data_IF_522969773168
#
_entry.id   IF_522969773168
#
_cell.length_a   1.000
_cell.length_b   1.000
_cell.length_c   1.000
_cell.angle_alpha   90.00
_cell.angle_beta   90.00
_cell.angle_gamma   90.00
#
_symmetry.space_group_name_H-M   'P 1'
#
loop_
_entity.id
_entity.type
_entity.pdbx_description
1 polymer ?
#
# COMPACT_ATOMS: atom_id res chain seq x y z
N UNK A 1 -72.41 -34.60 15.63
CA UNK A 1 -72.88 -35.36 16.67
C UNK A 1 -71.51 -35.46 17.50
N UNK A 2 -71.65 -35.04 19.06
CA UNK A 2 -72.24 -33.66 19.98
C UNK A 2 -71.18 -33.09 20.28
N UNK A 3 -70.62 -31.72 20.34
CA UNK A 3 -71.77 -31.06 22.00
C UNK A 3 -71.34 -31.96 23.02
N UNK A 4 -71.45 -30.69 24.55
CA UNK A 4 -71.28 -31.11 25.70
C UNK A 4 -70.14 -31.74 26.71
N UNK A 5 -69.30 -31.46 27.66
CA UNK A 5 -69.77 -30.24 28.94
C UNK A 5 -68.40 -30.18 29.51
N UNK A 6 -69.00 -29.07 30.63
CA UNK A 6 -68.30 -28.48 32.08
C UNK A 6 -67.04 -27.79 32.43
N UNK A 7 -68.07 -26.57 32.71
CA UNK A 7 -67.41 -25.32 33.75
C UNK A 7 -67.40 -25.98 34.60
N UNK A 8 -67.01 -24.84 35.56
CA UNK A 8 -67.39 -24.56 37.00
C UNK A 8 -66.44 -25.33 38.03
N UNK A 9 -65.86 -24.85 39.55
CA UNK A 9 -66.06 -23.65 40.09
C UNK A 9 -64.69 -23.42 41.24
N UNK A 10 -64.52 -22.31 41.70
CA UNK A 10 -63.80 -21.87 43.05
C UNK A 10 -62.97 -22.42 44.08
N UNK A 11 -62.04 -22.37 44.49
CA UNK A 11 -61.34 -20.26 44.62
C UNK A 11 -60.39 -20.45 45.77
N UNK A 12 -60.56 -18.69 45.91
CA UNK A 12 -59.36 -19.40 47.14
C UNK A 12 -58.67 -17.71 47.24
N UNK A 13 -59.13 -16.81 48.04
CA UNK A 13 -58.24 -15.73 47.96
C UNK A 13 -57.35 -15.17 48.73
N UNK A 14 -55.99 -14.67 48.94
CA UNK A 14 -55.50 -14.01 49.94
C UNK A 14 -54.72 -12.68 49.30
N UNK A 15 -55.46 -12.08 49.94
CA UNK A 15 -55.17 -10.25 50.34
C UNK A 15 -53.80 -9.97 50.87
N UNK A 16 -53.18 -9.23 50.10
CA UNK A 16 -53.18 -7.21 51.25
C UNK A 16 -51.99 -6.58 50.40
N UNK A 17 -51.91 -6.15 50.43
CA UNK A 17 -50.70 -4.30 50.45
C UNK A 17 -50.32 -3.95 49.00
N UNK A 18 -49.97 -2.83 48.58
CA UNK A 18 -50.49 -1.48 49.07
C UNK A 18 -49.89 -0.68 47.84
N UNK A 19 -50.57 0.70 47.62
CA UNK A 19 -50.91 1.95 47.53
C UNK A 19 -48.91 2.59 46.66
N UNK A 20 -49.39 3.39 45.86
CA UNK A 20 -48.87 5.20 45.61
C UNK A 20 -48.10 4.92 44.51
N UNK A 21 -48.25 6.02 43.46
CA UNK A 21 -47.04 6.87 42.73
C UNK A 21 -47.76 7.09 40.98
N UNK A 22 -47.99 8.05 41.13
CA UNK A 22 -48.40 9.01 39.62
C UNK A 22 -48.33 8.43 38.81
N UNK A 23 -48.49 8.95 36.91
CA UNK A 23 -48.19 8.92 35.88
C UNK A 23 -47.43 10.43 35.86
N UNK A 24 -46.34 9.74 35.39
CA UNK A 24 -45.17 11.16 34.82
C UNK A 24 -45.09 10.66 33.76
N UNK A 25 -45.70 12.08 33.00
CA UNK A 25 -45.53 12.17 31.63
C UNK A 25 -43.78 12.12 30.80
N UNK A 26 -44.02 11.19 30.26
CA UNK A 26 -42.49 11.64 29.08
C UNK A 26 -42.94 12.28 28.18
N UNK A 27 -42.27 13.23 28.00
CA UNK A 27 -42.10 14.33 27.03
C UNK A 27 -41.38 13.52 25.46
N UNK A 28 -41.94 13.67 24.43
CA UNK A 28 -41.59 14.00 23.33
C UNK A 28 -40.13 14.73 22.98
N UNK A 29 -38.94 14.21 22.86
CA UNK A 29 -38.39 15.13 22.51
C UNK A 29 -36.73 14.70 21.80
N UNK A 30 -36.57 13.63 21.09
CA UNK A 30 -35.75 13.15 20.13
C UNK A 30 -35.73 12.83 18.28
N UNK A 31 -36.13 13.69 17.99
CA UNK A 31 -36.14 13.94 16.58
C UNK A 31 -35.33 15.38 15.57
N UNK A 32 -34.27 15.39 15.77
CA UNK A 32 -33.16 16.37 16.03
C UNK A 32 -31.64 16.40 15.91
N UNK A 33 -31.25 14.96 15.34
CA UNK A 33 -29.58 14.81 15.44
C UNK A 33 -29.14 14.39 14.16
N UNK A 34 -29.84 13.84 13.56
CA UNK A 34 -29.45 12.71 12.32
C UNK A 34 -28.71 13.72 11.16
N UNK A 35 -28.70 14.86 10.87
CA UNK A 35 -29.00 15.93 9.92
C UNK A 35 -26.89 16.27 10.04
N UNK A 36 -26.27 16.76 11.05
CA UNK A 36 -25.27 16.86 11.33
C UNK A 36 -24.01 16.20 10.88
N UNK A 37 -24.25 14.97 10.28
CA UNK A 37 -23.07 14.18 10.42
C UNK A 37 -22.40 14.02 8.57
N UNK A 38 -22.96 14.95 7.99
CA UNK A 38 -23.16 14.63 6.43
C UNK A 38 -21.48 15.04 5.43
N UNK A 39 -20.75 16.08 6.63
CA UNK A 39 -20.03 17.61 5.98
C UNK A 39 -18.76 17.24 5.92
N UNK A 40 -18.40 15.75 6.37
CA UNK A 40 -16.90 16.01 6.52
C UNK A 40 -16.66 14.96 5.52
N UNK A 41 -17.05 14.79 4.25
CA UNK A 41 -16.21 14.40 2.74
C UNK A 41 -15.47 15.09 2.67
N UNK A 42 -14.10 15.45 3.27
CA UNK A 42 -12.52 15.65 2.36
C UNK A 42 -12.53 15.13 1.24
N UNK A 43 -12.03 15.76 -0.07
CA UNK A 43 -11.34 15.50 -0.97
C UNK A 43 -10.49 14.70 -0.96
N UNK A 44 -10.75 12.79 -1.29
CA UNK A 44 -9.40 12.12 -0.72
C UNK A 44 -8.94 12.90 -2.56
N UNK A 45 -8.07 14.10 -2.16
CA UNK A 45 -7.23 14.48 -3.34
C UNK A 45 -6.15 13.08 -4.20
N UNK A 46 -7.01 11.81 -4.41
CA UNK A 46 -6.25 10.11 -5.23
C UNK A 46 -5.28 10.67 -5.85
N UNK A 47 -4.00 10.59 -6.37
CA UNK A 47 -3.17 10.58 -7.36
C UNK A 47 -3.70 10.27 -8.45
N UNK A 48 -3.41 10.84 -9.51
CA UNK A 48 -3.89 10.07 -10.90
C UNK A 48 -3.37 10.67 -11.87
N UNK A 49 -3.20 10.01 -13.13
CA UNK A 49 -2.61 10.43 -14.31
C UNK A 49 -2.08 11.89 -14.90
N UNK A 50 -3.19 13.10 -14.33
CA UNK A 50 -2.87 14.54 -14.33
C UNK A 50 -1.92 14.80 -13.40
N UNK A 51 -1.39 14.41 -12.23
CA UNK A 51 -0.49 14.71 -11.35
C UNK A 51 0.76 14.19 -12.30
N UNK A 52 1.54 13.59 -12.93
CA UNK A 52 1.92 13.57 -13.92
C UNK A 52 1.88 14.08 -14.93
N UNK A 53 0.83 13.96 -15.60
CA UNK A 53 0.95 15.23 -16.81
C UNK A 53 1.28 16.75 -16.63
N UNK A 54 0.88 17.12 -15.59
CA UNK A 54 1.14 18.22 -14.72
C UNK A 54 2.61 18.64 -14.88
N UNK A 55 3.34 17.62 -14.15
CA UNK A 55 4.81 17.65 -14.29
C UNK A 55 5.64 17.47 -15.13
N UNK A 56 5.00 16.60 -15.91
CA UNK A 56 5.62 17.00 -17.43
C UNK A 56 5.54 17.75 -18.61
N UNK A 57 4.17 18.54 -18.75
CA UNK A 57 4.14 20.03 -18.96
C UNK A 57 4.96 21.00 -18.78
N UNK A 58 4.90 20.67 -16.98
CA UNK A 58 5.81 21.72 -16.12
C UNK A 58 7.50 21.26 -16.77
N UNK A 59 7.93 20.49 -16.85
CA UNK A 59 9.37 19.87 -17.67
C UNK A 59 9.49 20.69 -18.77
N UNK A 60 8.71 20.31 -19.68
CA UNK A 60 8.86 20.10 -21.08
C UNK A 60 8.74 22.07 -21.18
N UNK A 61 8.24 22.83 -20.69
CA UNK A 61 8.20 24.01 -20.54
C UNK A 61 9.68 24.91 -20.49
N UNK A 62 10.25 23.81 -20.39
CA UNK A 62 12.23 23.73 -19.39
C UNK A 62 12.90 23.77 -20.37
N UNK A 63 14.49 24.39 -20.45
CA UNK A 63 15.42 23.43 -21.08
C UNK A 63 15.48 22.31 -20.65
N UNK A 64 15.80 21.46 -21.17
CA UNK A 64 16.62 19.99 -21.26
C UNK A 64 17.36 19.73 -20.05
N UNK A 65 17.33 19.35 -19.19
CA UNK A 65 18.71 18.92 -18.06
C UNK A 65 19.03 17.43 -18.49
N UNK A 66 20.22 17.36 -18.64
CA UNK A 66 20.70 16.37 -18.73
C UNK A 66 20.80 15.51 -17.18
N UNK A 67 20.84 14.31 -17.15
CA UNK A 67 20.71 13.74 -15.34
C UNK A 67 22.14 13.34 -15.57
N UNK A 68 22.84 13.94 -14.16
CA UNK A 68 23.82 13.76 -13.78
C UNK A 68 24.14 12.55 -12.93
N UNK A 69 25.45 11.24 -13.33
CA UNK A 69 25.34 10.20 -12.55
C UNK A 69 25.88 10.43 -11.44
N UNK A 70 25.14 9.59 -10.47
CA UNK A 70 26.00 9.70 -9.09
C UNK A 70 26.59 8.41 -8.85
N UNK A 71 26.95 7.19 -9.94
CA UNK A 71 27.81 6.18 -9.89
C UNK A 71 28.89 6.43 -9.45
N UNK A 72 29.66 5.90 -8.39
CA UNK A 72 31.34 6.32 -8.49
C UNK A 72 31.61 5.25 -9.40
N UNK A 73 33.24 5.54 -9.59
CA UNK A 73 33.88 4.84 -10.61
C UNK A 73 33.46 3.28 -10.62
N UNK A 74 33.94 2.93 -9.46
CA UNK A 74 34.29 1.07 -9.12
C UNK A 74 32.73 0.04 -9.73
N UNK A 75 31.48 1.25 -9.67
CA UNK A 75 30.44 0.83 -10.31
C UNK A 75 30.36 1.00 -11.54
N UNK A 76 30.52 1.86 -11.56
CA UNK A 76 30.64 2.29 -13.38
C UNK A 76 31.30 1.31 -14.22
N UNK A 77 32.83 1.14 -13.76
CA UNK A 77 33.89 0.09 -14.52
C UNK A 77 33.82 -1.17 -14.38
N UNK A 78 33.18 -1.83 -13.53
CA UNK A 78 32.75 -2.50 -13.42
C UNK A 78 32.44 -4.01 -13.85
N UNK A 79 33.04 -4.81 -14.33
CA UNK A 79 32.64 -6.36 -15.08
C UNK A 79 31.10 -6.76 -15.10
N UNK A 80 30.45 -7.64 -16.70
CA UNK A 80 29.35 -7.73 -16.56
C UNK A 80 29.07 -8.79 -15.06
N UNK A 81 30.17 -9.84 -15.32
CA UNK A 81 29.98 -10.62 -14.27
C UNK A 81 30.36 -10.05 -13.36
N UNK A 82 30.38 -9.27 -12.63
CA UNK A 82 30.37 -8.70 -10.91
C UNK A 82 29.04 -8.04 -10.73
N UNK A 83 28.59 -7.40 -11.69
CA UNK A 83 27.18 -7.07 -11.61
C UNK A 83 26.36 -7.99 -11.33
N UNK A 84 26.31 -8.76 -12.37
CA UNK A 84 25.98 -10.00 -11.93
C UNK A 84 25.77 -11.27 -10.60
N UNK A 85 26.44 -10.45 -10.00
CA UNK A 85 26.51 -11.20 -8.44
C UNK A 85 25.80 -9.89 -7.68
N UNK A 86 25.37 -9.02 -7.91
CA UNK A 86 24.97 -8.01 -7.41
C UNK A 86 23.27 -8.61 -7.34
N UNK A 87 22.42 -9.15 -6.94
CA UNK A 87 21.55 -9.73 -6.63
C UNK A 87 20.57 -9.09 -5.63
N UNK A 88 19.21 -8.96 -5.79
CA UNK A 88 18.63 -8.41 -5.01
C UNK A 88 18.33 -9.60 -3.76
N UNK A 89 17.81 -9.34 -2.59
CA UNK A 89 17.76 -10.41 -1.50
C UNK A 89 16.28 -10.58 -1.58
N UNK A 90 15.67 -11.33 -2.20
CA UNK A 90 14.21 -12.02 -2.21
C UNK A 90 13.35 -11.79 -0.84
N UNK A 91 14.25 -12.37 0.30
CA UNK A 91 13.17 -12.08 1.58
C UNK A 91 12.71 -10.93 1.93
N UNK A 92 12.94 -9.56 1.38
CA UNK A 92 13.21 -8.09 1.32
C UNK A 92 12.25 -7.41 0.36
N UNK A 93 11.44 -8.39 -0.80
CA UNK A 93 10.20 -8.13 -1.98
C UNK A 93 9.59 -7.23 -1.19
N UNK A 94 9.54 -6.18 -1.67
CA UNK A 94 8.17 -4.72 -1.61
C UNK A 94 6.98 -5.43 -1.37
N UNK A 95 6.33 -5.18 -0.56
CA UNK A 95 5.11 -5.78 -0.11
C UNK A 95 4.75 -7.53 0.57
N UNK A 96 6.10 -7.88 0.66
CA UNK A 96 6.13 -9.44 1.21
C UNK A 96 5.14 -9.29 2.47
N UNK A 97 4.78 -8.73 3.19
CA UNK A 97 4.51 -8.49 4.37
C UNK A 97 2.48 -8.13 4.33
N UNK A 98 2.45 -7.74 3.01
CA UNK A 98 0.87 -7.26 2.76
C UNK A 98 0.06 -8.44 2.20
N UNK A 99 -1.48 -8.38 2.84
CA UNK A 99 -1.97 -9.74 1.83
C UNK A 99 -2.46 -9.05 0.11
N UNK A 100 -1.45 -9.43 -0.48
CA UNK A 100 -1.31 -8.87 -2.24
C UNK A 100 -0.61 -10.26 -2.55
N UNK A 101 -0.84 -10.88 -4.02
CA UNK A 101 -0.50 -11.41 -5.03
C UNK A 101 0.89 -10.90 -5.23
N UNK A 102 1.15 -9.84 -5.40
CA UNK A 102 2.17 -8.63 -6.46
C UNK A 102 3.17 -8.19 -5.25
N UNK A 103 4.47 -8.59 -5.85
CA UNK A 103 5.53 -8.42 -4.60
C UNK A 103 6.41 -7.38 -5.92
N UNK A 104 7.19 -6.49 -5.74
CA UNK A 104 8.59 -5.66 -6.43
C UNK A 104 9.70 -6.36 -5.76
N UNK A 105 10.85 -6.04 -6.42
CA UNK A 105 12.11 -6.25 -6.57
C UNK A 105 12.68 -5.29 -7.15
N UNK A 106 13.87 -4.53 -6.95
CA UNK A 106 14.50 -3.57 -7.22
C UNK A 106 15.80 -3.80 -8.11
N UNK A 107 16.23 -2.52 -8.79
CA UNK A 107 17.55 -3.02 -9.62
C UNK A 107 18.30 -2.37 -9.17
N UNK A 108 19.86 -2.61 -9.20
CA UNK A 108 20.72 -2.31 -8.22
C UNK A 108 21.22 -1.15 -9.58
N UNK A 109 21.91 -0.01 -9.03
CA UNK A 109 22.43 0.57 -10.26
C UNK A 109 23.82 -0.01 -10.36
N UNK A 110 24.85 0.14 -11.67
CA UNK A 110 26.28 -0.24 -12.23
C UNK A 110 26.04 -0.43 -13.47
N UNK A 111 27.49 -0.60 -13.80
CA UNK A 111 27.80 -0.31 -15.24
C UNK A 111 27.01 0.76 -16.09
N UNK A 112 26.49 0.46 -16.82
CA UNK A 112 25.55 1.64 -17.78
C UNK A 112 23.97 2.29 -17.29
N UNK A 113 24.03 1.91 -15.49
CA UNK A 113 22.81 1.84 -15.09
C UNK A 113 23.21 3.04 -14.01
N UNK A 114 23.84 4.22 -14.81
CA UNK A 114 24.60 5.38 -13.76
C UNK A 114 23.63 6.21 -13.22
N UNK A 115 22.50 6.54 -13.68
CA UNK A 115 21.65 7.35 -13.21
C UNK A 115 20.20 6.76 -12.49
N UNK A 116 19.40 6.78 -11.42
CA UNK A 116 18.92 6.34 -10.87
C UNK A 116 17.38 7.05 -11.02
N UNK A 117 16.17 5.37 -10.79
CA UNK A 117 14.99 6.50 -10.86
C UNK A 117 14.28 6.74 -9.57
N UNK A 118 13.34 7.33 -9.43
CA UNK A 118 12.08 7.63 -8.18
C UNK A 118 11.68 6.33 -8.62
N UNK A 119 11.53 5.81 -7.19
CA UNK A 119 9.80 4.91 -6.98
C UNK A 119 9.20 5.43 -6.05
N UNK A 120 7.80 5.56 -6.31
CA UNK A 120 6.82 6.08 -5.33
C UNK A 120 5.76 5.07 -4.69
N UNK A 121 5.39 4.53 -3.93
CA UNK A 121 4.15 3.82 -3.38
C UNK A 121 2.76 5.17 -3.49
N UNK A 122 1.97 4.40 -4.25
CA UNK A 122 0.74 5.30 -4.04
C UNK A 122 -0.08 4.22 -3.22
N UNK A 123 -0.75 4.79 -2.23
CA UNK A 123 -1.87 4.13 -1.43
C UNK A 123 -3.21 5.22 -1.76
N UNK A 124 -4.21 4.96 -0.69
CA UNK A 124 -5.36 5.40 -0.80
C UNK A 124 -5.23 6.82 0.22
N UNK A 125 -4.45 6.52 0.97
CA UNK A 125 -4.36 8.22 1.57
C UNK A 125 -2.79 8.81 1.33
N UNK A 126 -1.43 8.32 1.03
CA UNK A 126 -0.48 8.76 0.67
C UNK A 126 0.11 8.27 -0.61
N UNK A 127 0.98 9.13 -1.11
CA UNK A 127 2.37 9.03 -1.70
C UNK A 127 3.54 9.31 -1.39
N UNK A 128 3.94 8.03 -1.11
CA UNK A 128 5.66 8.05 -0.39
C UNK A 128 6.66 7.56 -0.90
N UNK A 129 8.00 8.07 -1.20
CA UNK A 129 8.78 7.47 -2.20
C UNK A 129 9.59 6.18 -1.44
N UNK A 130 9.54 5.22 -2.10
CA UNK A 130 10.70 3.96 -1.55
C UNK A 130 12.16 4.25 -1.60
N UNK A 131 12.45 4.11 -0.27
CA UNK A 131 13.70 4.73 -0.33
C UNK A 131 14.75 3.54 -0.88
N UNK A 132 15.98 3.79 -1.13
CA UNK A 132 17.05 3.16 -1.62
C UNK A 132 17.29 2.56 -0.40
N UNK A 133 17.91 1.70 -0.68
CA UNK A 133 19.01 0.81 0.66
C UNK A 133 19.74 -0.25 0.36
N UNK A 134 20.82 -0.26 0.80
CA UNK A 134 22.03 -1.33 0.56
C UNK A 134 21.33 -2.42 0.80
N UNK A 135 20.59 -2.46 1.66
CA UNK A 135 20.25 -3.85 2.38
C UNK A 135 19.33 -4.44 1.46
N UNK A 136 19.00 -3.96 0.78
CA UNK A 136 18.09 -4.75 -0.40
C UNK A 136 18.96 -5.86 -1.32
N UNK A 137 20.02 -5.96 -1.30
CA UNK A 137 20.79 -6.36 -2.04
C UNK A 137 22.00 -7.33 -1.83
N UNK A 138 22.08 -8.42 -2.04
CA UNK A 138 23.38 -9.02 -1.69
C UNK A 138 24.71 -8.99 -2.88
N UNK A 139 25.80 -8.00 -2.17
CA UNK A 139 27.24 -7.92 -3.16
C UNK A 139 27.86 -9.04 -4.14
N UNK A 140 27.40 -10.19 -3.22
CA UNK A 140 28.25 -11.24 -3.69
C UNK A 140 29.61 -11.23 -3.16
N UNK A 141 30.78 -11.40 -4.45
CA UNK A 141 32.25 -10.86 -4.24
C UNK A 141 32.82 -9.82 -4.15
N UNK A 142 31.44 -8.81 -4.68
CA UNK A 142 31.87 -7.32 -5.35
C UNK A 142 32.07 -6.46 -4.20
N UNK A 143 33.61 -6.23 -4.46
CA UNK A 143 34.51 -5.89 -3.34
C UNK A 143 33.89 -3.96 -3.37
N UNK A 144 33.03 -3.22 -2.43
CA UNK A 144 32.94 -2.00 -2.18
C UNK A 144 32.83 -1.62 -0.70
N UNK A 145 33.73 0.03 -0.95
CA UNK A 145 32.61 0.44 0.52
C UNK A 145 31.80 0.36 0.84
N UNK A 146 31.44 0.49 1.95
CA UNK A 146 29.89 0.47 2.53
C UNK A 146 29.20 1.87 2.75
N UNK A 147 30.06 2.72 2.48
CA UNK A 147 29.80 4.32 2.32
C UNK A 147 29.29 4.42 0.79
N UNK A 148 29.90 4.12 -0.06
CA UNK A 148 29.73 4.09 -1.08
C UNK A 148 28.88 3.59 -2.29
N UNK A 149 28.39 2.70 -1.60
CA UNK A 149 26.50 2.30 -2.00
C UNK A 149 25.71 3.25 -1.22
N UNK A 150 25.51 3.73 -0.19
CA UNK A 150 24.90 4.51 0.71
C UNK A 150 24.25 5.48 -0.34
N UNK A 151 24.95 6.54 -1.18
CA UNK A 151 24.49 7.37 -2.27
C UNK A 151 23.92 6.89 -3.36
N UNK A 152 23.85 5.78 -3.46
CA UNK A 152 23.12 5.01 -4.89
C UNK A 152 21.72 5.65 -4.72
N UNK A 153 20.43 4.71 -5.84
CA UNK A 153 19.10 4.86 -5.88
C UNK A 153 18.98 3.24 -6.68
N UNK A 154 17.67 3.10 -6.74
CA UNK A 154 16.92 2.01 -7.78
C UNK A 154 17.47 2.34 -9.37
N UNK A 155 17.92 1.32 -10.13
CA UNK A 155 18.21 1.77 -11.56
C UNK A 155 16.92 1.06 -12.24
N UNK A 156 15.84 0.49 -11.52
CA UNK A 156 14.87 0.32 -11.75
C UNK A 156 13.98 -0.89 -10.93
N UNK A 157 12.79 -1.57 -11.35
CA UNK A 157 12.18 -2.18 -10.63
C UNK A 157 11.55 -3.52 -11.27
N UNK A 158 11.14 -4.48 -10.68
CA UNK A 158 10.48 -5.55 -11.50
C UNK A 158 9.52 -5.91 -10.90
N UNK A 159 8.39 -6.50 -11.02
CA UNK A 159 6.87 -6.69 -10.72
C UNK A 159 6.84 -8.40 -10.66
N UNK A 160 6.57 -8.57 -9.48
CA UNK A 160 6.65 -10.35 -9.52
C UNK A 160 5.25 -10.57 -9.05
N UNK A 161 4.37 -11.85 -9.81
CA UNK A 161 3.25 -12.02 -9.33
C UNK A 161 3.05 -14.07 -9.70
N UNK A 162 2.25 -14.84 -8.61
CA UNK A 162 2.20 -15.86 -8.79
C UNK A 162 1.47 -16.25 -10.09
N UNK A 163 2.05 -16.23 -10.96
CA UNK A 163 1.29 -16.45 -12.44
C UNK A 163 1.51 -18.30 -12.89
N UNK A 164 1.94 -18.83 -12.33
CA UNK A 164 2.62 -20.31 -13.00
C UNK A 164 2.22 -20.80 -12.25
N UNK A 165 2.66 -20.95 -10.46
CA UNK A 165 2.06 -21.65 -8.99
C UNK A 165 1.92 -20.77 -8.43
N UNK A 166 0.87 -21.35 -7.04
CA UNK A 166 0.37 -20.60 -6.10
C UNK A 166 1.66 -20.14 -5.16
N UNK A 167 2.60 -21.19 -5.03
CA UNK A 167 3.75 -21.23 -4.15
C UNK A 167 5.41 -20.24 -4.82
N UNK A 168 5.10 -19.67 -5.57
CA UNK A 168 6.08 -18.62 -6.33
C UNK A 168 5.81 -17.44 -7.27
N UNK A 169 6.85 -16.89 -6.80
CA UNK A 169 6.59 -15.18 -7.13
C UNK A 169 7.01 -15.19 -8.52
N UNK A 170 7.10 -15.20 -10.20
CA UNK A 170 7.31 -15.27 -11.10
C UNK A 170 7.47 -13.78 -11.58
N UNK A 171 8.32 -12.94 -12.22
CA UNK A 171 8.72 -11.65 -12.79
C UNK A 171 7.51 -11.89 -13.92
N UNK A 172 6.64 -10.99 -14.17
CA UNK A 172 5.93 -10.60 -14.99
C UNK A 172 5.95 -8.96 -15.68
N UNK A 173 7.04 -8.88 -14.93
CA UNK A 173 7.00 -6.84 -15.61
C UNK A 173 9.03 -7.05 -15.03
N UNK A 174 9.41 -6.15 -16.09
CA UNK A 174 10.16 -5.58 -15.47
C UNK A 174 10.84 -4.30 -16.50
N UNK A 175 11.49 -3.18 -15.50
CA UNK A 175 11.33 -1.82 -15.50
C UNK A 175 12.86 -1.32 -15.53
N UNK A 176 13.64 -1.15 -16.52
CA UNK A 176 15.14 -1.06 -16.83
C UNK A 176 15.57 -0.54 -17.83
N UNK A 177 16.48 1.06 -17.39
CA UNK A 177 17.17 1.39 -18.80
C UNK A 177 15.87 2.04 -19.40
N UNK A 178 16.39 3.55 -19.55
CA UNK A 178 15.73 4.67 -20.60
C UNK A 178 13.90 4.41 -19.85
N UNK A 179 13.10 3.77 -20.97
CA UNK A 179 11.99 4.13 -21.17
C UNK A 179 11.47 2.71 -21.47
N UNK A 180 12.60 1.62 -21.46
CA UNK A 180 12.03 0.12 -21.61
C UNK A 180 11.23 -0.57 -20.86
N UNK A 181 10.57 -1.77 -21.27
CA UNK A 181 10.32 -2.36 -20.17
C UNK A 181 9.78 -3.67 -20.73
N UNK A 182 9.58 -4.93 -20.29
CA UNK A 182 9.43 -6.33 -20.97
C UNK A 182 8.17 -7.21 -20.07
#
# INVERSE_FOLDING_TARGET
>A
MDLNDLSTRIGGDVLVNILSGQPRAASVRWLGATVLFTLFSSPAWAFSIDDVAKQAQDLAAKGFEAPKSNLPSQFREMKFADYQQIQFNHDKAYWSKLKTPFKLEFYHQGMYFDTPVKINEVTSTSVKQIKYSPDYFNFGSVKHDPESVKNLGFAGFKVLYPINSADKNDEIMSLLGASYFR
#
